data_IF_396523523317
#
_entry.id   IF_396523523317
#
_cell.length_a   1.000
_cell.length_b   1.000
_cell.length_c   1.000
_cell.angle_alpha   90.00
_cell.angle_beta   90.00
_cell.angle_gamma   90.00
#
_symmetry.space_group_name_H-M   'P 1'
#
loop_
_entity.id
_entity.type
_entity.pdbx_description
1 polymer ?
#
# COMPACT_ATOMS: atom_id res chain seq x y z
N UNK A 1 7.35 -20.60 -1.99
CA UNK A 1 5.92 -18.94 -1.37
C UNK A 1 5.49 -19.42 -0.32
N UNK A 2 5.48 -19.20 1.00
CA UNK A 2 4.66 -19.56 1.80
C UNK A 2 3.36 -19.11 1.50
N UNK A 3 2.00 -19.38 2.09
CA UNK A 3 0.51 -18.72 2.18
C UNK A 3 0.88 -17.36 2.88
N UNK A 4 1.47 -17.00 3.73
CA UNK A 4 1.79 -15.83 4.75
C UNK A 4 3.12 -14.83 3.60
N UNK A 5 3.35 -15.16 2.79
CA UNK A 5 4.13 -14.64 1.84
C UNK A 5 3.25 -13.83 0.33
N UNK A 6 2.49 -15.05 0.36
CA UNK A 6 1.41 -14.79 -0.71
C UNK A 6 0.20 -13.50 0.13
N UNK A 7 -0.32 -13.78 1.14
CA UNK A 7 -1.18 -12.72 1.93
C UNK A 7 -0.47 -11.58 2.14
N UNK A 8 0.83 -11.37 2.36
CA UNK A 8 1.68 -10.20 2.13
C UNK A 8 1.24 -9.79 1.25
N UNK A 9 1.78 -10.33 -0.12
CA UNK A 9 1.96 -9.66 -1.14
C UNK A 9 0.62 -9.37 -1.83
N UNK A 10 -0.43 -9.59 -1.76
CA UNK A 10 -1.77 -9.77 -2.36
C UNK A 10 -2.01 -8.28 -1.54
N UNK A 11 -2.21 -8.10 -0.39
CA UNK A 11 -2.39 -7.17 0.82
C UNK A 11 -2.00 -6.07 0.15
N UNK A 12 -0.03 -5.76 0.45
CA UNK A 12 0.17 -4.82 0.25
C UNK A 12 -0.06 -4.27 -1.15
N UNK A 13 0.12 -5.60 -2.19
CA UNK A 13 -0.11 -4.97 -3.65
C UNK A 13 -1.67 -4.07 -3.69
N UNK A 14 -2.40 -4.54 -3.09
CA UNK A 14 -3.96 -3.87 -3.34
C UNK A 14 -4.04 -2.70 -2.61
N UNK A 15 -3.51 -2.20 -1.11
CA UNK A 15 -3.28 -1.35 -0.59
C UNK A 15 -2.81 -0.03 -0.79
N UNK A 16 -1.68 -0.89 -1.46
CA UNK A 16 -0.60 0.34 -1.88
C UNK A 16 -0.90 1.09 -3.65
N UNK A 17 -1.21 0.35 -4.25
CA UNK A 17 -0.94 0.35 -5.49
C UNK A 17 -2.64 0.61 -6.46
N UNK A 18 -3.33 -0.62 -5.79
CA UNK A 18 -5.37 -0.86 -6.23
C UNK A 18 -6.07 0.02 -6.13
N UNK A 19 -6.08 0.06 -4.64
CA UNK A 19 -7.51 0.11 -3.72
C UNK A 19 -7.21 1.53 -4.33
N UNK A 20 -8.72 1.72 -4.17
CA UNK A 20 -8.75 3.52 -4.09
C UNK A 20 -9.35 3.88 -2.83
N UNK A 21 -9.65 5.17 -2.65
CA UNK A 21 -9.76 5.47 -1.38
C UNK A 21 -11.07 5.43 -0.90
N UNK A 22 -12.03 4.84 -1.57
CA UNK A 22 -13.25 4.39 -0.79
C UNK A 22 -13.55 3.18 -1.11
N UNK A 23 -12.40 1.98 -1.44
CA UNK A 23 -12.69 0.71 -1.26
C UNK A 23 -11.99 0.56 0.03
N UNK A 24 -10.74 1.00 0.43
CA UNK A 24 -9.88 1.16 1.56
C UNK A 24 -10.93 1.40 2.89
N UNK A 25 -11.63 2.69 2.50
CA UNK A 25 -13.11 3.17 3.50
C UNK A 25 -13.42 1.95 3.80
N UNK A 26 -14.12 1.70 2.82
CA UNK A 26 -15.49 0.24 3.24
C UNK A 26 -14.86 -1.12 3.74
N UNK A 27 -13.32 -0.84 3.02
CA UNK A 27 -12.84 -2.03 3.88
C UNK A 27 -12.58 -2.03 5.70
N UNK A 28 -12.01 -0.42 6.34
CA UNK A 28 -11.87 -0.35 7.17
C UNK A 28 -13.56 -0.55 8.16
N UNK A 29 -14.38 0.21 7.28
CA UNK A 29 -15.44 -0.27 7.95
C UNK A 29 -16.29 -1.72 8.49
N UNK A 30 -15.84 -2.38 7.40
CA UNK A 30 -16.45 -3.95 7.34
C UNK A 30 -15.56 -4.35 8.06
N UNK A 31 -13.90 -4.68 7.81
CA UNK A 31 -13.55 -5.70 8.30
C UNK A 31 -12.31 -4.96 9.24
N UNK A 32 -12.60 -3.61 9.75
CA UNK A 32 -11.60 -3.13 10.32
C UNK A 32 -10.56 -3.70 11.30
N UNK A 33 -10.83 -4.58 12.29
CA UNK A 33 -9.73 -5.36 12.79
C UNK A 33 -8.82 -6.20 12.20
N UNK A 34 -9.10 -7.05 11.12
CA UNK A 34 -8.39 -7.59 9.81
C UNK A 34 -7.37 -6.68 9.66
N UNK A 35 -7.93 -5.16 8.35
CA UNK A 35 -7.30 -4.66 8.12
C UNK A 35 -6.37 -3.75 9.09
N UNK A 36 -6.68 -3.61 10.46
CA UNK A 36 -5.77 -2.68 11.36
C UNK A 36 -4.68 -3.61 11.71
N UNK A 37 -4.78 -5.54 11.74
CA UNK A 37 -3.80 -5.98 12.17
C UNK A 37 -2.72 -6.23 10.77
N UNK A 38 -3.09 -6.41 9.42
CA UNK A 38 -2.73 -6.37 8.16
C UNK A 38 -1.81 -5.28 7.90
N UNK A 39 -2.26 -3.83 8.23
CA UNK A 39 -1.83 -2.53 8.26
C UNK A 39 -0.39 -2.60 9.47
N UNK A 40 -0.47 -3.11 10.35
CA UNK A 40 0.24 -2.73 11.34
C UNK A 40 1.74 -4.25 10.98
N UNK A 41 0.97 -5.12 10.30
CA UNK A 41 2.02 -6.38 10.79
C UNK A 41 2.96 -6.11 9.08
N UNK A 42 2.09 -5.20 8.34
CA UNK A 42 3.29 -5.20 6.90
C UNK A 42 3.17 -4.06 6.80
N UNK A 43 3.26 -3.17 8.07
CA UNK A 43 3.57 -1.54 8.08
C UNK A 43 5.04 -1.15 7.53
N UNK A 44 5.95 -1.92 7.61
CA UNK A 44 7.57 -1.47 6.61
C UNK A 44 7.46 -1.72 5.00
N UNK A 45 6.71 -2.30 5.04
CA UNK A 45 6.39 -2.63 3.37
C UNK A 45 5.54 -1.69 2.75
N UNK A 46 4.60 -1.22 3.24
CA UNK A 46 4.03 -0.33 3.13
C UNK A 46 4.19 1.00 2.97
N UNK A 47 5.09 1.68 4.20
CA UNK A 47 6.32 2.44 4.13
C UNK A 47 7.20 2.47 3.25
N UNK A 48 8.41 1.50 2.71
CA UNK A 48 8.80 1.44 1.90
C UNK A 48 8.15 1.77 0.41
N UNK A 49 6.88 1.60 -0.07
CA UNK A 49 6.28 1.36 -1.07
C UNK A 49 5.94 3.03 -1.51
N UNK A 50 5.11 3.62 -0.69
CA UNK A 50 5.17 4.69 -0.13
C UNK A 50 6.24 5.97 -0.57
N UNK A 51 7.33 5.55 0.01
CA UNK A 51 8.91 6.30 -0.51
C UNK A 51 9.31 6.39 -1.41
N UNK A 52 9.06 5.07 -2.03
CA UNK A 52 9.34 4.93 -3.69
C UNK A 52 8.59 6.00 -4.54
N UNK A 53 7.50 5.58 -4.60
CA UNK A 53 6.31 6.44 -5.09
C UNK A 53 6.64 7.88 -4.89
N UNK A 54 7.02 8.45 -3.46
CA UNK A 54 6.99 9.56 -3.47
C UNK A 54 8.37 10.39 -4.37
N UNK A 55 9.04 9.32 -4.28
CA UNK A 55 10.38 9.65 -4.81
C UNK A 55 10.34 9.69 -6.41
N UNK A 56 9.55 8.30 -7.11
CA UNK A 56 9.48 8.83 -8.55
C UNK A 56 8.56 9.98 -8.80
N UNK A 57 7.36 10.23 -8.09
CA UNK A 57 6.81 11.69 -8.44
C UNK A 57 7.46 13.18 -8.39
N UNK A 58 8.27 12.86 -7.70
CA UNK A 58 9.64 13.94 -7.20
C UNK A 58 10.46 14.01 -8.56
N UNK A 59 10.85 12.55 -8.80
CA UNK A 59 11.87 12.99 -9.66
C UNK A 59 11.91 13.18 -11.37
N UNK A 60 10.33 12.63 -11.56
CA UNK A 60 9.07 12.88 -12.57
C UNK A 60 8.63 14.60 -12.81
N UNK A 61 8.22 14.96 -11.51
CA UNK A 61 8.25 16.37 -11.82
C UNK A 61 9.22 17.53 -11.84
N UNK A 62 10.51 17.02 -11.70
CA UNK A 62 11.83 17.44 -11.91
C UNK A 62 11.90 17.37 -13.33
N UNK A 63 12.10 16.42 -14.06
CA UNK A 63 12.21 16.18 -15.14
C UNK A 63 11.55 16.68 -16.22
N UNK A 64 10.40 17.09 -15.81
CA UNK A 64 9.24 17.89 -17.22
C UNK A 64 9.32 19.46 -16.80
N UNK A 65 11.00 20.01 -16.08
CA UNK A 65 10.26 21.35 -15.73
C UNK A 65 12.05 21.67 -16.05
N UNK A 66 12.85 20.99 -17.24
CA UNK A 66 13.72 21.20 -18.13
C UNK A 66 13.25 20.94 -19.90
#
# INVERSE_FOLDING_TARGET
MTEKEFEKRNFVNWYCLYATPKEIENAKRTNKTEMDRLINEYSYEIEMINLSRGLYEKYFEISKTR
#
